data_IF_226194883479
#
_entry.id   IF_226194883479
#
_cell.length_a   1.000
_cell.length_b   1.000
_cell.length_c   1.000
_cell.angle_alpha   90.00
_cell.angle_beta   90.00
_cell.angle_gamma   90.00
#
_symmetry.space_group_name_H-M   'P 1'
#
loop_
_entity.id
_entity.type
_entity.pdbx_description
1 polymer ?
#
# COMPACT_ATOMS: atom_id res chain seq x y z
N UNK A 1 -15.75 18.21 -3.88
CA UNK A 1 -16.65 17.77 -2.99
C UNK A 1 -16.09 17.75 -1.66
N UNK A 2 -17.25 18.60 -0.74
CA UNK A 2 -17.10 18.46 0.54
C UNK A 2 -17.82 17.69 1.28
N UNK A 3 -17.21 17.07 2.40
CA UNK A 3 -18.40 15.39 3.19
C UNK A 3 -17.65 16.47 4.65
N UNK A 4 -18.81 16.61 5.72
CA UNK A 4 -18.87 16.52 7.05
C UNK A 4 -19.10 15.22 7.48
N UNK A 5 -18.15 14.94 8.55
CA UNK A 5 -17.98 14.02 9.34
C UNK A 5 -17.70 13.90 10.64
N UNK A 6 -18.48 12.98 11.67
CA UNK A 6 -18.20 12.81 13.08
C UNK A 6 -17.44 11.98 13.40
N UNK A 7 -16.52 12.37 14.37
CA UNK A 7 -15.28 11.73 15.48
C UNK A 7 -16.47 10.83 16.60
N UNK A 8 -16.37 9.54 16.12
CA UNK A 8 -17.33 8.82 17.15
C UNK A 8 -16.46 8.55 18.77
N UNK A 9 -16.88 8.50 19.88
CA UNK A 9 -16.35 8.13 20.85
C UNK A 9 -15.27 7.13 20.80
N UNK A 10 -15.02 6.02 19.82
CA UNK A 10 -13.77 5.43 19.62
C UNK A 10 -12.39 6.27 18.50
N UNK A 11 -12.96 7.66 18.50
CA UNK A 11 -12.17 8.73 17.80
C UNK A 11 -12.10 7.71 16.49
N UNK A 12 -12.77 7.13 15.66
CA UNK A 12 -12.85 6.83 14.73
C UNK A 12 -13.87 8.05 13.43
N UNK A 13 -13.27 8.06 11.99
CA UNK A 13 -13.71 8.87 11.21
C UNK A 13 -14.32 7.99 10.21
N UNK A 14 -15.83 8.04 10.12
CA UNK A 14 -16.25 7.18 8.52
C UNK A 14 -16.13 7.61 7.46
N UNK A 15 -15.90 6.85 6.69
CA UNK A 15 -15.96 7.47 5.17
C UNK A 15 -17.10 7.13 4.03
N UNK A 16 -17.68 8.35 3.72
CA UNK A 16 -18.79 8.08 2.62
C UNK A 16 -18.32 6.95 2.32
N UNK A 17 -19.22 6.32 1.51
CA UNK A 17 -19.17 4.80 0.30
C UNK A 17 -18.61 6.16 -0.57
N UNK A 18 -19.16 7.18 -1.54
CA UNK A 18 -19.20 7.69 -2.70
C UNK A 18 -17.28 8.09 -2.59
N UNK A 19 -16.95 8.70 -1.30
CA UNK A 19 -15.64 8.54 -1.42
C UNK A 19 -14.40 7.67 -1.09
N UNK A 20 -15.06 6.40 -0.69
CA UNK A 20 -14.17 5.17 -0.19
C UNK A 20 -14.33 4.86 -1.45
N UNK A 21 -15.09 4.76 -2.61
CA UNK A 21 -15.38 3.71 -3.91
C UNK A 21 -14.40 4.95 -4.79
N UNK A 22 -14.54 6.59 -4.58
CA UNK A 22 -13.71 7.28 -5.72
C UNK A 22 -12.22 7.23 -5.67
N UNK A 23 -11.70 7.07 -4.37
CA UNK A 23 -10.33 6.96 -3.53
C UNK A 23 -9.71 5.45 -4.24
N UNK A 24 -10.81 4.27 -4.65
CA UNK A 24 -10.11 3.34 -4.79
C UNK A 24 -9.83 2.23 -3.68
N UNK A 25 -10.08 2.85 -2.63
CA UNK A 25 -10.03 2.44 -1.53
C UNK A 25 -10.46 0.96 -1.07
N UNK A 26 -9.70 -0.06 -0.41
CA UNK A 26 -10.35 -1.36 0.08
C UNK A 26 -10.38 -1.61 1.26
N UNK A 27 -11.39 -2.67 1.61
CA UNK A 27 -11.53 -2.88 2.68
C UNK A 27 -10.76 -3.27 3.92
N UNK A 28 -9.89 -3.02 4.65
CA UNK A 28 -8.84 -3.67 5.65
C UNK A 28 -7.26 -3.19 4.88
N UNK A 29 -7.15 -2.07 3.86
CA UNK A 29 -6.14 -1.54 3.51
C UNK A 29 -5.46 -0.50 4.47
N UNK A 30 -4.37 -0.68 4.89
CA UNK A 30 -3.45 0.27 5.29
C UNK A 30 -3.13 1.22 4.51
N UNK A 31 -3.55 2.57 5.86
CA UNK A 31 -2.89 4.06 5.24
C UNK A 31 -1.93 4.89 6.32
N UNK A 32 -1.61 5.31 5.86
CA UNK A 32 -0.18 5.68 6.51
C UNK A 32 -1.27 7.82 6.39
N UNK A 33 -0.77 7.97 7.83
CA UNK A 33 -1.55 9.26 7.87
C UNK A 33 -0.52 10.04 7.97
N UNK A 34 -0.35 11.82 7.59
CA UNK A 34 1.02 12.41 7.55
C UNK A 34 0.12 14.24 8.32
N UNK A 35 0.46 14.33 9.37
CA UNK A 35 -0.18 16.11 9.95
C UNK A 35 0.71 17.29 8.86
N UNK A 36 0.39 18.13 8.52
CA UNK A 36 0.46 19.14 7.90
C UNK A 36 -0.25 20.21 8.21
N UNK A 37 0.78 20.94 8.94
CA UNK A 37 -0.19 21.94 10.18
C UNK A 37 -1.41 21.68 10.52
N UNK A 38 -2.59 22.11 10.59
CA UNK A 38 -3.73 22.21 10.66
C UNK A 38 -4.73 20.86 9.95
N UNK A 39 -3.78 20.21 9.54
CA UNK A 39 -4.59 19.23 8.01
C UNK A 39 -4.02 17.92 8.52
N UNK A 40 -4.43 16.56 8.29
CA UNK A 40 -4.52 15.50 8.05
C UNK A 40 -4.57 15.26 6.58
N UNK A 41 -3.52 14.74 5.99
CA UNK A 41 -3.53 13.91 4.89
C UNK A 41 -3.36 12.09 4.72
N UNK A 42 -3.82 11.58 4.04
CA UNK A 42 -4.23 10.01 4.37
C UNK A 42 -3.97 9.11 3.46
N UNK A 43 -2.93 8.57 3.05
CA UNK A 43 -2.39 7.52 2.09
C UNK A 43 -2.36 6.43 1.90
N UNK A 44 -2.54 5.61 0.69
CA UNK A 44 -2.15 4.33 0.80
C UNK A 44 -0.65 4.03 1.47
N UNK A 45 -0.80 2.75 2.37
CA UNK A 45 0.46 2.95 2.97
C UNK A 45 1.70 2.26 1.80
N UNK A 46 0.88 1.47 0.77
CA UNK A 46 2.15 0.23 -0.22
C UNK A 46 2.28 2.29 -1.27
N UNK A 47 1.57 3.16 -1.39
CA UNK A 47 2.20 4.16 -2.06
C UNK A 47 3.75 4.31 -1.98
N UNK A 48 4.29 4.31 -0.90
CA UNK A 48 5.49 4.77 -0.46
C UNK A 48 6.14 3.83 -1.22
N UNK A 49 5.78 2.63 -1.09
CA UNK A 49 6.27 1.26 -1.75
C UNK A 49 6.78 1.66 -3.27
N UNK A 50 5.53 1.94 -3.84
CA UNK A 50 5.63 2.05 -5.52
C UNK A 50 6.28 3.40 -5.73
N UNK A 51 6.24 4.51 -5.20
CA UNK A 51 7.76 5.25 -4.79
C UNK A 51 9.20 4.88 -5.01
N UNK A 52 9.29 4.10 -4.16
CA UNK A 52 10.35 3.37 -3.65
C UNK A 52 10.91 2.76 -4.82
N UNK A 53 9.96 1.52 -5.71
CA UNK A 53 9.95 1.04 -6.69
C UNK A 53 10.64 0.90 -7.90
N UNK A 54 10.29 2.50 -8.41
CA UNK A 54 10.97 3.62 -9.49
C UNK A 54 12.10 3.98 -9.10
N UNK A 55 13.12 3.79 -7.95
CA UNK A 55 13.99 4.24 -7.35
C UNK A 55 15.06 2.95 -7.46
N UNK A 56 14.29 2.00 -7.29
CA UNK A 56 15.01 0.25 -6.79
C UNK A 56 15.95 0.17 -8.08
N UNK A 57 17.14 0.09 -8.66
CA UNK A 57 17.75 -0.62 -9.58
C UNK A 57 17.71 -1.97 -9.87
N UNK A 58 16.50 -2.17 -10.52
CA UNK A 58 16.49 -4.19 -10.91
C UNK A 58 18.21 -4.87 -10.53
N UNK A 59 18.32 -5.64 -9.85
CA UNK A 59 19.70 -6.13 -9.46
C UNK A 59 20.09 -7.10 -10.92
N UNK A 60 21.40 -7.03 -11.82
CA UNK A 60 22.02 -7.48 -12.96
C UNK A 60 21.50 -9.22 -12.98
N UNK A 61 21.32 -9.77 -12.38
CA UNK A 61 20.96 -10.68 -12.11
C UNK A 61 19.63 -11.20 -12.46
N UNK A 62 18.37 -10.35 -12.43
CA UNK A 62 17.40 -10.26 -13.06
C UNK A 62 16.71 -9.57 -14.12
N UNK A 63 17.83 -8.36 -14.69
CA UNK A 63 17.08 -8.09 -15.63
C UNK A 63 16.66 -8.15 -17.01
N UNK A 64 16.57 -9.32 -17.03
CA UNK A 64 16.17 -9.85 -18.21
C UNK A 64 14.60 -11.29 -18.08
N UNK A 65 14.48 -10.94 -16.42
CA UNK A 65 13.12 -12.18 -15.72
C UNK A 65 12.10 -11.25 -16.02
N UNK A 66 10.76 -11.69 -16.62
CA UNK A 66 9.52 -10.91 -15.96
C UNK A 66 9.11 -10.99 -14.38
N UNK A 67 8.12 -9.94 -13.91
CA UNK A 67 8.27 -9.99 -12.33
C UNK A 67 7.65 -11.41 -11.70
N UNK A 68 7.05 -11.63 -12.70
CA UNK A 68 6.02 -13.34 -12.36
C UNK A 68 7.07 -14.01 -12.04
N UNK A 69 7.87 -14.46 -13.06
CA UNK A 69 9.21 -15.12 -13.13
C UNK A 69 9.89 -14.98 -11.90
N UNK A 70 10.16 -14.00 -11.48
CA UNK A 70 11.07 -13.55 -10.05
C UNK A 70 10.03 -13.96 -9.06
N UNK A 71 9.03 -13.75 -8.62
CA UNK A 71 8.19 -13.70 -7.99
C UNK A 71 7.90 -15.40 -7.45
N UNK A 72 7.83 -16.00 -8.69
CA UNK A 72 8.16 -17.62 -8.85
C UNK A 72 9.44 -18.44 -8.35
N UNK A 73 10.64 -17.56 -8.69
CA UNK A 73 11.69 -17.89 -8.30
C UNK A 73 12.07 -17.75 -6.48
N UNK A 74 11.51 -16.40 -5.97
CA UNK A 74 11.83 -16.37 -4.88
C UNK A 74 10.60 -17.17 -4.27
N UNK A 75 9.85 -17.69 -4.48
CA UNK A 75 8.75 -18.77 -3.68
C UNK A 75 9.59 -20.26 -3.38
N UNK A 76 9.66 -20.52 -4.75
CA UNK A 76 10.79 -21.51 -4.85
C UNK A 76 11.93 -21.91 -4.08
N UNK A 77 13.23 -20.81 -3.72
CA UNK A 77 13.75 -20.62 -2.84
C UNK A 77 13.90 -20.53 -1.78
N UNK A 78 12.62 -19.76 -1.36
CA UNK A 78 12.01 -19.78 -0.07
C UNK A 78 11.63 -21.06 1.01
N UNK A 79 10.58 -21.70 0.03
CA UNK A 79 10.19 -23.36 0.09
C UNK A 79 11.55 -24.46 0.27
N UNK A 80 12.71 -24.02 -0.92
CA UNK A 80 13.54 -25.06 -0.81
C UNK A 80 14.01 -25.07 0.42
N UNK A 81 14.34 -23.69 1.11
CA UNK A 81 15.17 -23.08 2.00
C UNK A 81 14.37 -23.93 3.84
N UNK A 82 12.97 -24.72 3.48
CA UNK A 82 11.90 -24.50 4.26
C UNK A 82 12.04 -25.88 4.65
N UNK A 83 12.32 -27.19 3.77
CA UNK A 83 12.57 -28.60 4.05
C UNK A 83 13.75 -28.88 5.18
N UNK A 84 13.11 -28.56 6.23
CA UNK A 84 13.72 -29.56 7.32
C UNK A 84 13.57 -31.16 7.42
#
# INVERSE_FOLDING_TARGET
>A
MTYTATITSKRQITLPAKLFSHLGLKKGQKLVIEQRGDEFVFRPAVAAMYKLMGSVKRPAKYKNMDIDEMIEKAKMEYFKKKKI
#
